data_IF_879560424522
#
_entry.id   IF_879560424522
#
_cell.length_a   1.000
_cell.length_b   1.000
_cell.length_c   1.000
_cell.angle_alpha   90.00
_cell.angle_beta   90.00
_cell.angle_gamma   90.00
#
_symmetry.space_group_name_H-M   'P 1'
#
loop_
_entity.id
_entity.type
_entity.pdbx_description
1 polymer ?
#
# COMPACT_ATOMS: atom_id res chain seq x y z
N UNK A 1 -37.90 25.15 -21.40
CA UNK A 1 -37.60 23.76 -22.37
C UNK A 1 -36.19 24.20 -21.79
N UNK A 2 -35.73 25.61 -22.14
CA UNK A 2 -34.26 25.73 -21.67
C UNK A 2 -34.29 25.28 -20.04
N UNK A 3 -34.67 25.49 -19.09
CA UNK A 3 -34.39 25.24 -17.98
C UNK A 3 -34.20 24.03 -17.60
N UNK A 4 -35.40 22.96 -17.88
CA UNK A 4 -35.05 21.28 -17.81
C UNK A 4 -33.77 20.98 -18.27
N UNK A 5 -32.97 21.32 -19.47
CA UNK A 5 -32.39 21.20 -19.79
C UNK A 5 -30.57 21.23 -18.75
N UNK A 6 -30.65 22.77 -18.52
CA UNK A 6 -29.76 23.04 -17.20
C UNK A 6 -30.03 22.35 -16.18
N UNK A 7 -30.95 21.55 -15.53
CA UNK A 7 -31.03 21.21 -14.19
C UNK A 7 -30.46 20.04 -14.51
N UNK A 8 -31.16 19.01 -15.43
CA UNK A 8 -30.40 17.84 -15.57
C UNK A 8 -29.00 17.63 -16.26
N UNK A 9 -28.40 18.51 -16.20
CA UNK A 9 -27.07 18.75 -17.01
C UNK A 9 -26.05 19.59 -15.25
N UNK A 10 -26.96 19.96 -14.73
CA UNK A 10 -26.29 20.64 -13.07
C UNK A 10 -26.06 19.04 -12.07
N UNK A 11 -27.21 18.85 -12.13
CA UNK A 11 -27.27 17.74 -11.58
C UNK A 11 -26.09 16.29 -11.95
N UNK A 12 -26.45 15.79 -13.30
CA UNK A 12 -25.32 14.77 -13.79
C UNK A 12 -23.57 15.52 -13.63
N UNK A 13 -23.77 16.67 -13.43
CA UNK A 13 -22.08 17.29 -13.11
C UNK A 13 -22.15 17.03 -11.06
N UNK A 14 -23.04 16.87 -10.85
CA UNK A 14 -22.88 17.32 -9.09
C UNK A 14 -22.62 16.06 -8.82
N UNK A 15 -23.19 14.83 -9.69
CA UNK A 15 -23.15 13.10 -8.99
C UNK A 15 -21.76 12.42 -9.59
N UNK A 16 -21.72 13.22 -10.98
CA UNK A 16 -20.03 13.02 -11.09
C UNK A 16 -18.74 13.41 -10.60
N UNK A 17 -19.06 14.26 -9.98
CA UNK A 17 -18.19 14.74 -8.73
C UNK A 17 -17.75 14.58 -7.83
N UNK A 18 -19.49 13.74 -7.29
CA UNK A 18 -19.42 13.15 -5.71
C UNK A 18 -19.10 11.80 -6.15
N UNK A 19 -19.22 11.11 -7.08
CA UNK A 19 -18.30 9.75 -7.19
C UNK A 19 -16.78 9.86 -7.38
N UNK A 20 -16.09 10.74 -8.09
CA UNK A 20 -14.51 11.26 -8.10
C UNK A 20 -14.10 11.27 -6.46
N UNK A 21 -15.36 11.98 -5.86
CA UNK A 21 -14.66 12.55 -4.70
C UNK A 21 -14.44 10.90 -3.79
N UNK A 22 -15.58 9.99 -3.77
CA UNK A 22 -15.54 9.35 -3.11
C UNK A 22 -14.52 8.49 -3.59
N UNK A 23 -14.07 8.31 -5.07
CA UNK A 23 -13.39 7.22 -5.19
C UNK A 23 -11.84 7.76 -5.32
N UNK A 24 -11.26 9.08 -4.67
CA UNK A 24 -10.30 10.00 -4.18
C UNK A 24 -10.07 9.43 -3.09
N UNK A 25 -11.41 9.03 -2.07
CA UNK A 25 -11.39 9.32 -0.48
C UNK A 25 -11.01 7.81 -0.25
N UNK A 26 -11.71 7.01 -1.52
CA UNK A 26 -10.96 4.80 -1.36
C UNK A 26 -9.89 5.09 -1.34
N UNK A 27 -9.02 5.38 -2.45
CA UNK A 27 -7.80 5.85 -2.50
C UNK A 27 -6.84 6.30 -1.79
N UNK A 28 -6.95 7.15 -0.94
CA UNK A 28 -6.16 8.15 0.09
C UNK A 28 -6.64 6.75 1.63
N UNK A 29 -7.40 6.51 1.52
CA UNK A 29 -7.74 5.85 3.11
C UNK A 29 -6.77 4.47 2.55
N UNK A 30 -6.98 3.74 1.33
CA UNK A 30 -6.23 2.68 0.83
C UNK A 30 -4.54 2.95 0.68
N UNK A 31 -4.31 4.12 0.68
CA UNK A 31 -3.03 4.56 0.68
C UNK A 31 -2.59 4.42 2.25
N UNK A 32 -3.22 5.22 3.62
CA UNK A 32 -2.84 5.28 4.65
C UNK A 32 -3.20 3.87 5.24
N UNK A 33 -3.88 3.21 5.20
CA UNK A 33 -3.88 1.93 5.35
C UNK A 33 -2.25 0.90 5.04
N UNK A 34 -1.76 1.11 3.72
CA UNK A 34 -0.91 0.35 3.43
C UNK A 34 0.93 1.38 4.15
N UNK A 35 0.54 2.74 4.11
CA UNK A 35 1.31 3.22 5.44
C UNK A 35 1.69 2.85 6.59
N UNK A 36 0.52 2.81 7.64
CA UNK A 36 0.54 2.18 8.97
C UNK A 36 1.04 1.05 8.87
N UNK A 37 0.54 -0.09 8.27
CA UNK A 37 1.27 -1.59 7.76
C UNK A 37 2.84 -1.47 7.36
N UNK A 38 3.30 -0.60 6.70
CA UNK A 38 4.81 -0.52 6.16
C UNK A 38 5.33 0.22 7.86
N UNK A 39 4.58 1.31 8.49
CA UNK A 39 5.33 2.19 9.62
C UNK A 39 5.22 0.35 10.73
N UNK A 40 4.27 0.18 10.81
CA UNK A 40 4.14 -1.05 11.88
C UNK A 40 4.91 -2.25 11.62
N UNK A 41 5.04 -2.68 10.59
CA UNK A 41 5.94 -3.32 10.23
C UNK A 41 7.81 -2.75 10.58
N UNK A 42 8.20 -2.13 10.14
CA UNK A 42 9.25 -1.03 10.42
C UNK A 42 9.74 -1.16 12.03
N UNK A 43 8.43 -0.94 12.65
CA UNK A 43 8.75 -0.96 14.22
C UNK A 43 8.75 -2.30 14.75
N UNK A 44 7.96 -3.29 13.73
CA UNK A 44 8.16 -4.79 14.31
C UNK A 44 9.62 -5.33 14.62
N UNK A 45 10.36 -4.68 13.19
CA UNK A 45 11.47 -5.10 12.76
C UNK A 45 12.87 -4.29 13.57
N UNK A 46 12.35 -2.92 14.02
CA UNK A 46 13.89 -2.51 14.59
C UNK A 46 13.54 -2.65 16.08
N UNK A 47 12.46 -2.50 16.50
CA UNK A 47 11.76 -3.04 18.44
C UNK A 47 11.40 -4.41 18.45
N UNK A 48 10.37 -4.92 17.92
CA UNK A 48 9.77 -6.04 18.19
C UNK A 48 10.70 -7.38 18.47
N UNK A 49 11.12 -7.63 17.50
CA UNK A 49 11.97 -8.51 16.97
C UNK A 49 13.77 -8.96 17.92
N UNK A 50 14.39 -7.72 17.88
CA UNK A 50 15.80 -7.93 18.67
C UNK A 50 15.21 -7.92 19.81
N UNK A 51 14.00 -7.62 20.51
CA UNK A 51 13.61 -7.70 21.94
C UNK A 51 13.69 -8.97 22.36
N UNK A 52 13.11 -10.35 21.20
CA UNK A 52 12.72 -11.33 20.81
C UNK A 52 13.80 -12.34 21.04
N UNK A 53 15.24 -11.83 20.31
CA UNK A 53 16.31 -12.67 20.29
C UNK A 53 17.54 -12.28 20.79
N UNK A 54 17.02 -11.42 22.11
CA UNK A 54 17.82 -10.77 23.34
C UNK A 54 18.64 -12.30 24.17
N UNK A 55 19.72 -12.53 24.29
CA UNK A 55 20.09 -13.90 25.14
C UNK A 55 21.63 -13.19 25.36
N UNK A 56 21.47 -13.11 26.89
CA UNK A 56 22.85 -12.51 27.91
C UNK A 56 23.13 -11.02 27.93
N UNK A 57 22.38 -10.43 27.00
CA UNK A 57 22.31 -8.57 27.05
C UNK A 57 23.39 -8.48 25.61
N UNK A 58 23.03 -9.35 24.97
CA UNK A 58 23.71 -9.54 23.33
C UNK A 58 22.44 -9.78 22.87
N UNK A 59 22.01 -9.10 21.38
CA UNK A 59 20.89 -9.51 20.63
C UNK A 59 21.86 -10.70 19.45
N UNK A 60 21.05 -11.68 19.29
CA UNK A 60 21.94 -12.52 18.22
C UNK A 60 21.29 -12.36 16.90
N UNK A 61 22.16 -11.11 16.06
CA UNK A 61 21.62 -10.35 15.20
C UNK A 61 22.04 -11.19 13.63
N UNK A 62 22.49 -13.07 13.96
CA UNK A 62 22.35 -13.41 13.00
C UNK A 62 20.96 -14.28 12.66
N UNK A 63 20.43 -14.78 13.71
CA UNK A 63 18.76 -15.12 13.63
C UNK A 63 18.02 -14.21 12.81
N UNK A 64 18.00 -13.30 13.65
CA UNK A 64 17.39 -11.73 13.59
C UNK A 64 17.53 -10.98 11.99
N UNK A 65 18.34 -11.46 11.40
CA UNK A 65 19.02 -11.21 10.15
C UNK A 65 18.34 -12.26 8.80
N UNK A 66 18.42 -13.68 9.34
CA UNK A 66 17.68 -14.64 8.64
C UNK A 66 15.97 -14.45 8.29
N UNK A 67 15.66 -14.03 9.79
CA UNK A 67 14.21 -13.50 10.01
C UNK A 67 13.95 -12.33 9.02
N UNK A 68 14.97 -11.27 8.74
CA UNK A 68 14.36 -10.12 8.17
C UNK A 68 14.40 -10.45 6.57
N UNK A 69 15.25 -11.41 6.42
CA UNK A 69 15.45 -11.61 4.97
C UNK A 69 14.25 -12.75 4.22
N UNK A 70 13.79 -13.30 5.45
CA UNK A 70 12.64 -14.19 4.65
C UNK A 70 11.63 -13.85 4.54
N UNK A 71 11.08 -13.08 6.51
CA UNK A 71 10.08 -12.38 6.67
C UNK A 71 9.55 -11.62 5.91
N UNK A 72 10.58 -10.59 5.43
CA UNK A 72 10.81 -9.39 4.93
C UNK A 72 10.36 -9.54 3.30
N UNK A 73 10.47 -10.66 2.59
CA UNK A 73 10.40 -11.25 1.44
C UNK A 73 8.89 -11.97 1.37
N UNK A 74 8.36 -12.35 2.22
CA UNK A 74 7.11 -12.94 2.30
C UNK A 74 5.92 -11.64 2.47
N UNK A 75 6.50 -10.73 3.24
CA UNK A 75 5.55 -9.26 3.05
C UNK A 75 5.35 -8.89 1.93
N UNK A 76 6.71 -8.56 1.73
CA UNK A 76 6.88 -8.10 0.20
C UNK A 76 5.66 -8.82 -0.90
N UNK A 77 6.18 -9.80 -1.39
CA UNK A 77 5.26 -10.57 -2.31
C UNK A 77 3.59 -10.60 -1.58
N UNK A 78 3.38 -10.71 -0.38
CA UNK A 78 1.85 -10.75 0.03
C UNK A 78 0.97 -9.30 -0.62
N UNK A 79 2.13 -8.42 0.03
CA UNK A 79 1.04 -7.13 -0.29
C UNK A 79 1.26 -7.05 -1.82
N UNK A 80 2.10 -7.46 -2.45
CA UNK A 80 2.31 -7.32 -3.84
C UNK A 80 0.92 -7.88 -4.45
N UNK A 81 0.48 -9.20 -3.93
CA UNK A 81 -0.60 -10.04 -4.40
C UNK A 81 -2.01 -9.37 -3.69
N UNK A 82 -2.20 -8.64 -2.67
CA UNK A 82 -2.62 -7.67 -2.46
C UNK A 82 -3.59 -6.66 -2.81
N UNK A 83 -2.76 -6.28 -3.77
CA UNK A 83 -2.34 -5.39 -4.55
C UNK A 83 -2.76 -5.68 -5.89
N UNK A 84 -2.18 -6.69 -6.66
CA UNK A 84 -3.11 -7.43 -7.36
C UNK A 84 -4.58 -7.48 -7.00
N UNK A 85 -5.29 -8.50 -6.61
CA UNK A 85 -5.98 -8.34 -6.16
C UNK A 85 -7.30 -7.65 -5.44
N UNK A 86 -6.72 -6.40 -5.35
CA UNK A 86 -7.43 -5.15 -5.48
C UNK A 86 -7.74 -4.16 -6.79
N UNK A 87 -6.75 -4.08 -7.61
CA UNK A 87 -6.66 -4.05 -8.91
C UNK A 87 -7.95 -4.68 -9.52
N UNK A 88 -8.08 -6.06 -9.38
CA UNK A 88 -9.40 -6.52 -9.98
C UNK A 88 -10.92 -6.50 -9.56
N UNK A 89 -10.36 -6.09 -8.10
CA UNK A 89 -12.20 -6.13 -7.12
C UNK A 89 -12.42 -4.70 -7.72
N UNK A 90 -11.49 -3.87 -7.66
CA UNK A 90 -12.10 -2.44 -8.16
C UNK A 90 -12.94 -2.51 -9.32
N UNK A 91 -14.15 -1.48 -9.48
CA UNK A 91 -14.44 -1.82 -11.03
C UNK A 91 -13.83 -0.33 -11.79
N UNK A 92 -13.83 0.62 -10.56
CA UNK A 92 -13.78 2.35 -11.38
C UNK A 92 -12.03 2.20 -12.38
N UNK A 93 -12.17 2.31 -13.59
CA UNK A 93 -10.84 2.06 -14.62
C UNK A 93 -10.26 3.35 -13.66
N UNK A 94 -10.28 4.29 -13.59
CA UNK A 94 -9.25 5.68 -12.75
C UNK A 94 -8.57 5.13 -11.85
N UNK A 95 -9.42 4.20 -10.83
CA UNK A 95 -8.30 3.70 -9.51
C UNK A 95 -8.01 2.46 -10.45
N UNK A 96 -8.00 1.53 -10.95
CA UNK A 96 -7.15 0.87 -11.43
C UNK A 96 -5.77 0.97 -12.09
N UNK A 97 -6.19 2.21 -13.00
CA UNK A 97 -4.77 2.94 -13.64
C UNK A 97 -3.54 3.25 -12.57
N UNK A 98 -4.51 4.12 -11.13
CA UNK A 98 -3.53 4.87 -10.03
C UNK A 98 -3.22 3.33 -9.46
N UNK A 99 -3.70 2.30 -9.08
CA UNK A 99 -3.31 1.05 -8.54
C UNK A 99 -2.17 0.45 -9.51
N UNK A 100 -2.41 0.32 -10.43
CA UNK A 100 -1.14 -0.06 -11.74
C UNK A 100 -0.05 0.80 -11.54
N UNK A 101 -0.39 2.34 -11.70
CA UNK A 101 0.97 2.79 -11.15
C UNK A 101 2.06 2.79 -9.91
N UNK A 102 1.02 2.62 -8.84
CA UNK A 102 1.34 2.07 -7.74
C UNK A 102 1.95 0.71 -7.32
N UNK A 103 1.55 -0.17 -7.95
CA UNK A 103 2.17 -1.50 -7.98
C UNK A 103 3.56 -1.55 -8.30
N UNK A 104 4.02 -0.70 -10.12
CA UNK A 104 5.19 -0.18 -10.48
C UNK A 104 6.11 0.74 -9.63
N UNK A 105 5.55 1.50 -8.90
CA UNK A 105 6.46 2.07 -7.84
C UNK A 105 6.75 1.08 -6.91
N UNK A 106 5.88 0.49 -6.59
CA UNK A 106 6.06 -0.53 -5.56
C UNK A 106 7.40 -1.58 -5.85
N UNK A 107 6.84 -1.92 -6.60
CA UNK A 107 8.41 -3.15 -7.35
C UNK A 107 9.81 -2.46 -7.27
N UNK A 108 9.88 -1.56 -8.05
CA UNK A 108 11.01 -0.58 -7.96
C UNK A 108 11.47 0.08 -6.21
N UNK A 109 10.20 -0.10 -5.49
CA UNK A 109 10.84 0.62 -3.56
C UNK A 109 10.90 -1.00 -3.34
N UNK A 110 10.41 -2.13 -3.52
CA UNK A 110 11.02 -3.78 -3.14
C UNK A 110 12.15 -3.45 -3.69
N UNK A 111 12.55 -3.40 -4.71
CA UNK A 111 14.22 -4.10 -5.47
C UNK A 111 15.29 -2.92 -5.06
N UNK A 112 14.77 -1.30 -5.06
CA UNK A 112 15.81 -0.37 -4.11
C UNK A 112 15.89 -1.19 -2.69
N UNK A 113 14.79 -1.19 -2.03
CA UNK A 113 15.00 -1.44 -0.74
C UNK A 113 16.32 -2.58 -0.54
N UNK A 114 15.62 -3.74 -0.95
CA UNK A 114 16.52 -4.37 -0.79
C UNK A 114 18.24 -4.79 -1.78
N UNK A 115 18.15 -3.93 -2.77
CA UNK A 115 19.82 -3.48 -3.26
C UNK A 115 20.31 -2.86 -1.76
N UNK A 116 19.98 -2.00 -1.70
CA UNK A 116 20.39 -1.13 -0.17
C UNK A 116 20.79 -1.75 0.80
N UNK A 117 19.73 -2.91 1.43
CA UNK A 117 20.20 -3.42 2.63
C UNK A 117 21.20 -4.49 2.01
N UNK A 118 21.64 -5.17 0.82
CA UNK A 118 22.84 -6.17 0.96
C UNK A 118 23.70 -5.63 0.75
N UNK A 119 24.48 -3.94 0.43
CA UNK A 119 25.00 -3.40 0.47
C UNK A 119 25.50 -2.51 1.76
#
# INVERSE_FOLDING_TARGET
MKDFQEIELSDSQKTDSQKAIKTVYQLLILMAIEYVISISWLLLQKIVIPVFFKKDGSTDWSKVGDLYTHFGWTMDILALIALIIFIIIIPSKVARIFLLVFLGLKIIFVISYRILEQN
#
